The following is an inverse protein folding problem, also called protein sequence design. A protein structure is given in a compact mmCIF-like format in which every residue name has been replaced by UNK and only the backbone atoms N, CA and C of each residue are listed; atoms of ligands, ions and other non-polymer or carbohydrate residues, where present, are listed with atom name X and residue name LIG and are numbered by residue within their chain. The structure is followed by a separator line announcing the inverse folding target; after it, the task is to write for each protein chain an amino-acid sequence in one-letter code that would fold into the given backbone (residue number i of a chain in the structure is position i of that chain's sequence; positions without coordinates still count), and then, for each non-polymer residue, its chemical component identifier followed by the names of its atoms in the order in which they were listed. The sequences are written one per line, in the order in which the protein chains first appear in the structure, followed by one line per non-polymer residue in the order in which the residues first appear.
data_IF_692692745885
#
_entry.id   IF_692692745885
#
_cell.length_a   1.000
_cell.length_b   1.000
_cell.length_c   1.000
_cell.angle_alpha   90.00
_cell.angle_beta   90.00
_cell.angle_gamma   90.00
#
_symmetry.space_group_name_H-M   'P 1'
#
loop_
_entity.id
_entity.type
_entity.pdbx_description
1 polymer ?
#
# COMPACT_ATOMS: atom_id res chain seq x y z
N UNK A 1 4.48 4.94 12.90
CA UNK A 1 3.57 4.36 12.18
C UNK A 1 2.16 4.83 13.27
N UNK A 2 1.26 5.89 13.06
CA UNK A 2 0.51 6.25 13.98
C UNK A 2 -1.07 5.62 13.47
N UNK A 3 -1.75 4.43 13.98
CA UNK A 3 -2.32 4.04 13.66
C UNK A 3 -3.83 4.68 13.58
N UNK A 4 -4.99 5.15 13.02
CA UNK A 4 -5.78 6.04 12.85
C UNK A 4 -7.14 5.32 13.54
N UNK A 5 -7.22 5.94 14.70
CA UNK A 5 -8.88 4.62 14.59
C UNK A 5 -9.96 5.39 14.08
N UNK A 6 -9.90 5.81 13.60
CA UNK A 6 -11.11 6.14 12.89
C UNK A 6 -11.17 6.07 11.36
N UNK A 7 -9.80 5.29 11.10
CA UNK A 7 -9.59 4.47 9.46
C UNK A 7 -10.10 3.08 10.21
N UNK A 8 -9.16 3.11 11.37
CA UNK A 8 -10.09 1.35 11.76
C UNK A 8 -10.88 1.17 11.94
N UNK A 9 -12.11 2.43 12.15
CA UNK A 9 -13.55 2.15 12.44
C UNK A 9 -14.43 1.74 10.99
N UNK A 10 -13.77 2.82 10.03
CA UNK A 10 -14.36 3.08 8.86
C UNK A 10 -14.02 1.35 8.22
N UNK A 11 -12.86 0.72 8.41
CA UNK A 11 -12.50 -0.45 7.70
C UNK A 11 -13.64 -1.89 8.46
N UNK A 12 -13.86 -1.22 9.64
CA UNK A 12 -14.99 -2.21 10.65
C UNK A 12 -16.73 -1.81 9.81
N UNK A 13 -16.62 -0.95 9.07
CA UNK A 13 -18.02 -0.65 8.55
C UNK A 13 -18.77 0.78 9.21
N UNK A 14 -17.91 1.28 10.47
CA UNK A 14 -18.56 2.04 11.04
C UNK A 14 -19.01 3.37 10.06
N UNK A 15 -20.07 4.15 10.46
CA UNK A 15 -20.31 5.67 9.73
C UNK A 15 -20.32 6.74 10.34
N UNK A 16 -19.54 6.94 11.21
CA UNK A 16 -19.15 7.92 12.14
C UNK A 16 -20.22 7.63 13.57
N UNK A 17 -20.46 6.17 13.98
CA UNK A 17 -21.08 6.11 15.05
C UNK A 17 -19.88 5.58 16.41
N UNK A 18 -20.27 5.47 17.45
CA UNK A 18 -19.12 4.95 18.43
C UNK A 18 -19.14 3.95 18.45
N UNK A 19 -18.03 2.89 18.75
CA UNK A 19 -17.86 1.57 18.25
C UNK A 19 -17.99 1.57 20.32
N UNK A 20 -18.65 0.48 20.81
CA UNK A 20 -18.89 0.18 22.45
C UNK A 20 -17.86 -0.33 22.78
N UNK A 21 -18.14 -0.51 23.97
CA UNK A 21 -16.42 -0.45 25.30
C UNK A 21 -15.68 -2.05 24.60
N UNK A 22 -16.30 -2.64 24.32
CA UNK A 22 -15.49 -3.85 24.06
C UNK A 22 -14.92 -3.73 22.50
N UNK A 23 -15.64 -3.45 21.88
CA UNK A 23 -15.13 -3.27 20.19
C UNK A 23 -13.70 -2.12 20.37
N UNK A 24 -13.62 -1.38 21.68
CA UNK A 24 -12.78 0.17 21.65
C UNK A 24 -11.99 -1.00 22.12
N UNK A 25 -11.87 -1.34 23.43
CA UNK A 25 -10.47 -2.62 24.03
C UNK A 25 -10.10 -3.40 23.09
N UNK A 26 -10.89 -3.72 22.17
CA UNK A 26 -10.55 -4.79 21.13
C UNK A 26 -9.70 -4.40 20.15
N UNK A 27 -9.74 -3.22 19.81
CA UNK A 27 -9.02 -2.43 18.90
C UNK A 27 -8.09 -2.04 19.32
N UNK A 28 -7.95 -1.20 20.49
CA UNK A 28 -6.31 -1.15 21.11
C UNK A 28 -5.95 -2.04 21.26
N UNK A 29 -5.93 -3.38 21.87
CA UNK A 29 -5.26 -4.48 21.80
C UNK A 29 -4.90 -5.24 20.47
N UNK A 30 -5.55 -5.38 19.73
CA UNK A 30 -5.05 -5.23 17.91
C UNK A 30 -3.96 -4.29 17.64
N UNK A 31 -4.10 -3.06 18.17
CA UNK A 31 -3.40 -2.00 17.74
C UNK A 31 -1.71 -2.19 18.44
N UNK A 32 -1.92 -2.34 19.27
CA UNK A 32 -0.91 -2.71 20.57
C UNK A 32 -0.05 -3.58 19.98
N UNK A 33 -0.83 -4.83 19.78
CA UNK A 33 -0.54 -6.49 18.99
C UNK A 33 0.37 -6.33 17.66
N UNK A 34 -0.03 -5.74 17.15
CA UNK A 34 -0.38 -4.89 15.25
C UNK A 34 1.31 -4.56 15.51
N UNK A 35 1.67 -3.26 16.76
CA UNK A 35 2.89 -2.76 16.42
C UNK A 35 3.95 -3.38 16.96
N UNK A 36 3.84 -4.24 17.04
CA UNK A 36 4.75 -5.47 17.99
C UNK A 36 5.37 -5.98 17.01
N UNK A 37 4.45 -6.97 16.01
CA UNK A 37 4.45 -8.33 15.34
C UNK A 37 5.16 -7.17 13.90
N UNK A 38 4.43 -5.94 13.50
CA UNK A 38 4.43 -5.53 12.11
C UNK A 38 6.07 -5.03 12.16
N UNK A 39 6.74 -5.61 10.61
CA UNK A 39 8.09 -5.38 10.43
C UNK A 39 8.12 -4.15 9.60
N UNK A 40 7.04 -3.55 8.95
CA UNK A 40 7.15 -2.53 8.89
C UNK A 40 8.09 -1.73 7.32
N UNK A 41 7.85 -2.81 6.42
CA UNK A 41 8.92 -3.18 5.27
C UNK A 41 8.80 -2.46 3.81
N UNK A 42 9.27 -1.49 3.29
CA UNK A 42 9.14 -0.62 2.07
C UNK A 42 10.41 -0.60 1.21
N UNK A 43 9.93 -0.79 -0.01
CA UNK A 43 11.14 -0.67 -1.58
C UNK A 43 10.31 0.33 -2.74
N UNK A 44 11.29 1.51 -2.79
CA UNK A 44 10.73 2.25 -3.56
C UNK A 44 12.28 2.75 -4.76
N UNK A 45 11.82 3.21 -5.81
CA UNK A 45 12.70 3.74 -6.66
C UNK A 45 12.15 4.91 -7.46
N UNK A 46 13.41 5.39 -8.11
CA UNK A 46 13.18 6.57 -9.14
C UNK A 46 13.04 6.24 -10.32
N UNK A 47 11.94 6.72 -11.80
CA UNK A 47 12.12 6.03 -12.65
C UNK A 47 12.04 7.91 -13.83
N UNK A 48 13.10 8.01 -14.61
CA UNK A 48 12.28 8.95 -15.76
C UNK A 48 11.01 8.16 -16.28
N UNK A 49 10.52 9.34 -16.95
CA UNK A 49 9.08 9.01 -17.45
C UNK A 49 9.10 8.87 -19.47
N UNK A 50 8.82 8.44 -20.13
CA UNK A 50 9.14 8.52 -21.45
C UNK A 50 7.78 8.52 -21.87
N UNK A 51 7.15 9.28 -23.11
CA UNK A 51 5.88 8.87 -23.71
C UNK A 51 6.78 8.09 -25.37
N UNK A 52 5.99 7.07 -25.56
CA UNK A 52 6.31 6.07 -26.58
C UNK A 52 4.92 5.26 -26.88
N UNK A 53 4.27 5.85 -28.06
CA UNK A 53 3.28 4.93 -29.12
C UNK A 53 1.86 5.59 -27.71
N UNK A 54 1.96 6.67 -27.41
CA UNK A 54 0.83 7.17 -26.51
C UNK A 54 0.87 6.80 -24.75
N UNK A 55 1.74 5.54 -24.73
CA UNK A 55 2.21 4.95 -23.62
C UNK A 55 3.31 5.59 -22.53
N UNK A 56 3.17 5.75 -21.60
CA UNK A 56 4.39 6.21 -20.24
C UNK A 56 4.74 4.96 -20.14
N UNK A 57 5.86 4.93 -20.47
CA UNK A 57 6.74 4.01 -20.08
C UNK A 57 8.17 4.52 -19.02
N UNK A 58 8.65 3.93 -18.14
CA UNK A 58 9.47 4.14 -16.75
C UNK A 58 10.89 3.67 -17.34
N UNK A 59 11.64 4.75 -17.67
CA UNK A 59 13.12 4.40 -18.38
C UNK A 59 14.16 3.37 -17.43
N UNK A 60 14.63 2.07 -18.20
CA UNK A 60 15.48 1.60 -17.47
C UNK A 60 14.47 0.38 -16.44
N UNK A 61 13.06 0.70 -16.67
CA UNK A 61 12.53 -0.67 -16.25
C UNK A 61 11.14 -1.41 -17.49
N UNK A 62 10.71 -2.39 -16.95
CA UNK A 62 9.77 -3.22 -18.22
C UNK A 62 8.81 -2.42 -18.05
N UNK A 63 8.21 -1.22 -17.27
CA UNK A 63 7.01 -0.88 -16.89
C UNK A 63 6.55 0.35 -17.82
N UNK A 64 5.49 -0.32 -18.67
CA UNK A 64 4.68 0.68 -19.03
C UNK A 64 3.01 0.75 -18.79
N UNK A 65 2.97 1.64 -18.59
CA UNK A 65 1.20 2.52 -18.16
C UNK A 65 0.63 2.69 -18.86
N UNK A 66 -0.61 1.43 -19.45
CA UNK A 66 -1.83 1.67 -19.93
C UNK A 66 -2.89 2.34 -19.56
N UNK A 67 -3.81 2.86 -20.02
CA UNK A 67 -4.74 3.52 -19.47
C UNK A 67 -4.51 4.97 -19.66
N UNK A 68 -6.05 5.74 -20.02
CA UNK A 68 -6.14 7.15 -20.18
C UNK A 68 -6.11 7.89 -18.67
N UNK A 69 -6.28 7.26 -17.38
CA UNK A 69 -6.40 8.16 -16.72
C UNK A 69 -5.03 8.05 -15.72
N UNK A 70 -4.38 7.25 -15.74
CA UNK A 70 -2.73 7.49 -15.12
C UNK A 70 -2.06 7.76 -16.25
N UNK A 71 -2.04 8.26 -17.67
CA UNK A 71 -1.88 9.36 -18.31
C UNK A 71 -2.11 10.64 -18.00
N UNK A 72 -3.24 11.16 -17.46
CA UNK A 72 -4.03 12.13 -17.64
C UNK A 72 -2.93 13.28 -15.94
N UNK A 73 -2.90 11.73 -14.68
CA UNK A 73 -2.57 11.99 -13.91
C UNK A 73 -0.96 12.15 -13.68
N UNK A 74 -0.38 11.64 -14.71
CA UNK A 74 1.78 11.83 -15.07
C UNK A 74 1.16 12.88 -15.94
N UNK A 75 0.71 13.14 -16.34
CA UNK A 75 0.72 14.25 -17.75
C UNK A 75 1.58 15.47 -18.16
N UNK A 76 2.27 15.75 -16.68
CA UNK A 76 3.22 16.78 -16.49
C UNK A 76 4.77 16.55 -15.46
N UNK A 77 4.55 15.23 -15.18
CA UNK A 77 5.40 14.92 -14.49
C UNK A 77 6.50 13.65 -15.14
N UNK A 78 7.77 14.22 -14.87
CA UNK A 78 8.84 13.68 -15.74
C UNK A 78 9.94 12.50 -15.59
N UNK A 79 9.34 12.61 -13.96
CA UNK A 79 9.55 11.14 -13.40
C UNK A 79 8.71 10.66 -12.45
N UNK A 80 8.70 9.34 -12.28
CA UNK A 80 7.78 8.99 -11.66
C UNK A 80 8.47 7.79 -10.47
N UNK A 81 7.86 7.87 -8.89
CA UNK A 81 8.34 7.07 -7.93
C UNK A 81 7.21 5.91 -8.13
N UNK A 82 7.97 4.69 -7.79
CA UNK A 82 7.10 3.52 -7.48
C UNK A 82 8.03 2.84 -6.38
N UNK A 83 6.49 2.60 -5.56
CA UNK A 83 6.75 1.89 -4.47
C UNK A 83 5.74 0.63 -4.25
N UNK A 84 6.47 0.10 -2.93
CA UNK A 84 5.66 -0.54 -2.81
C UNK A 84 5.84 -1.11 -1.04
N UNK A 85 5.32 -1.34 -0.26
CA UNK A 85 5.10 -1.57 1.43
C UNK A 85 4.62 -2.86 1.68
N UNK A 86 4.95 -2.81 3.11
CA UNK A 86 4.15 -4.58 3.82
C UNK A 86 4.38 -4.50 5.43
N UNK A 87 3.44 -4.86 5.81
CA UNK A 87 3.58 -5.38 7.25
C UNK A 87 4.04 -6.14 7.42
N UNK A 88 4.93 -6.87 6.58
CA UNK A 88 5.38 -8.44 7.09
C UNK A 88 4.13 -9.93 7.27
N UNK A 89 5.29 -10.93 7.42
CA UNK A 89 4.34 -12.09 7.30
C UNK A 89 3.68 -12.48 8.70
N UNK A 90 4.18 -11.75 9.59
CA UNK A 90 3.58 -12.24 11.30
C UNK A 90 2.34 -11.27 11.18
N UNK A 91 2.03 -10.76 10.18
CA UNK A 91 0.23 -9.90 10.17
C UNK A 91 -0.17 -10.49 9.73
N UNK A 92 0.19 -11.26 8.64
CA UNK A 92 -0.87 -11.94 7.78
C UNK A 92 -0.84 -12.94 8.01
N UNK A 93 -0.03 -13.55 9.25
CA UNK A 93 0.02 -15.02 9.89
C UNK A 93 -1.30 -14.91 11.06
N UNK A 94 -0.64 -13.77 11.59
CA UNK A 94 -2.05 -13.46 12.91
C UNK A 94 -3.37 -13.34 12.63
N UNK A 95 -3.58 -12.33 11.49
CA UNK A 95 -4.70 -12.31 11.33
C UNK A 95 -5.19 -13.89 10.77
N UNK A 96 -4.87 -14.12 9.78
CA UNK A 96 -5.39 -16.00 9.38
C UNK A 96 -5.61 -16.92 10.60
N UNK A 97 -4.98 -16.98 11.83
CA UNK A 97 -4.88 -17.28 13.14
C UNK A 97 -5.97 -16.91 13.39
N UNK A 98 -6.43 -15.33 13.79
CA UNK A 98 -7.74 -14.90 14.59
C UNK A 98 -8.89 -15.10 14.04
N UNK A 99 -9.09 -15.13 12.32
CA UNK A 99 -9.88 -15.18 11.47
C UNK A 99 -10.63 -16.80 11.98
N UNK A 100 -9.67 -17.45 11.90
CA UNK A 100 -10.38 -19.37 12.27
C UNK A 100 -10.28 -19.82 13.82
N UNK A 101 -9.85 -18.69 15.38
CA UNK A 101 -9.91 -19.00 16.39
C UNK A 101 -11.10 -17.81 17.37
N UNK A 102 -11.27 -16.28 16.48
CA UNK A 102 -12.09 -15.38 16.55
C UNK A 102 -12.45 -15.09 15.79
N UNK A 103 -13.37 -15.17 15.34
CA UNK A 103 -14.03 -14.22 13.74
C UNK A 103 -13.64 -12.38 14.23
N UNK A 104 -14.52 -12.45 15.43
CA UNK A 104 -14.21 -10.81 15.69
C UNK A 104 -12.97 -10.08 15.71
N UNK A 105 -12.20 -10.93 17.01
CA UNK A 105 -10.88 -10.55 16.90
C UNK A 105 -10.31 -10.57 15.19
N UNK A 106 -10.06 -11.83 14.21
CA UNK A 106 -9.87 -11.52 13.20
C UNK A 106 -9.93 -10.49 12.50
N UNK A 107 -11.29 -10.25 12.10
CA UNK A 107 -12.07 -8.46 11.54
C UNK A 107 -11.43 -7.46 11.83
N UNK A 108 -11.03 -7.17 13.61
CA UNK A 108 -10.35 -6.24 14.16
C UNK A 108 -9.15 -5.90 13.66
N UNK A 109 -8.22 -7.07 13.84
CA UNK A 109 -6.78 -7.14 13.58
C UNK A 109 -6.79 -6.75 11.91
N UNK A 110 -7.57 -7.42 11.13
CA UNK A 110 -7.19 -7.38 9.73
C UNK A 110 -7.65 -5.64 9.22
N UNK A 111 -8.73 -4.92 9.95
CA UNK A 111 -9.10 -3.51 10.03
C UNK A 111 -7.78 -2.75 10.88
N UNK A 112 -6.87 -3.03 11.95
CA UNK A 112 -6.45 -2.34 12.02
C UNK A 112 -4.84 -2.36 11.24
N UNK A 113 -4.71 -3.57 10.54
CA UNK A 113 -4.11 -4.05 9.49
C UNK A 113 -3.92 -3.27 8.08
N UNK A 114 -5.00 -2.81 7.26
CA UNK A 114 -5.38 -1.98 6.27
C UNK A 114 -5.17 -0.55 7.07
N UNK A 115 -5.46 0.25 8.32
CA UNK A 115 -5.05 1.26 8.80
C UNK A 115 -3.67 1.87 8.64
N UNK A 116 -3.31 0.43 9.53
CA UNK A 116 -1.31 0.11 9.66
C UNK A 116 -1.09 0.26 8.11
N UNK A 117 -0.91 -0.18 7.19
CA UNK A 117 -0.67 -0.07 5.65
C UNK A 117 -0.64 1.43 5.34
N UNK A 118 -2.01 1.95 5.10
CA UNK A 118 -1.95 3.23 4.67
C UNK A 118 -1.52 3.91 5.54
N UNK A 119 -0.94 3.93 6.58
CA UNK A 119 -0.23 5.17 7.25
C UNK A 119 1.46 4.80 7.12
N UNK A 120 1.63 3.67 6.70
CA UNK A 120 2.77 3.39 6.09
C UNK A 120 3.39 3.75 4.88
N UNK A 121 2.27 3.60 3.77
CA UNK A 121 2.16 4.26 2.65
C UNK A 121 2.69 5.73 2.75
N UNK A 122 1.71 6.60 3.70
CA UNK A 122 1.54 8.39 4.31
C UNK A 122 3.12 8.28 4.49
N UNK A 123 4.10 7.51 5.11
CA UNK A 123 5.01 8.08 5.78
C UNK A 123 6.06 7.71 4.46
N UNK A 124 6.03 6.82 3.68
CA UNK A 124 6.81 6.36 2.41
C UNK A 124 6.56 7.45 1.33
N UNK A 125 5.31 8.14 1.24
CA UNK A 125 5.37 8.71 0.23
C UNK A 125 5.94 10.21 0.98
N UNK A 126 5.67 10.79 1.97
CA UNK A 126 6.57 12.20 2.58
C UNK A 126 7.67 12.21 2.16
N UNK A 127 8.16 10.46 2.51
CA UNK A 127 9.77 10.48 2.31
C UNK A 127 10.32 10.40 0.68
N UNK A 128 9.70 10.07 0.02
CA UNK A 128 9.81 10.43 -2.07
C UNK A 128 9.73 12.00 -1.97
N UNK A 129 8.47 12.74 -1.52
CA UNK A 129 8.14 13.68 -1.43
C UNK A 129 9.11 14.68 -0.99
N UNK A 130 9.90 14.52 0.29
CA UNK A 130 10.46 15.15 0.56
C UNK A 130 12.31 14.78 -0.20
N UNK A 131 12.29 13.71 -0.70
CA UNK A 131 13.85 13.59 -1.88
C UNK A 131 13.63 14.39 -3.25
N UNK A 132 12.10 14.31 -3.36
CA UNK A 132 12.14 15.13 -4.79
C UNK A 132 11.99 16.53 -5.11
N UNK A 133 11.29 17.23 -3.07
CA UNK A 133 11.78 18.44 -3.10
C UNK A 133 13.22 18.96 -2.90
N UNK A 134 14.36 18.20 -2.65
CA UNK A 134 15.14 18.67 -2.53
C UNK A 134 15.85 18.74 -4.03
N UNK A 135 15.68 18.38 -5.19
CA UNK A 135 15.62 18.29 -6.10
C UNK A 135 14.85 19.44 -7.32
N UNK A 136 13.81 20.23 -6.74
CA UNK A 136 12.72 21.09 -7.24
C UNK A 136 11.61 20.70 -8.24
N UNK A 137 10.99 19.13 -7.40
CA UNK A 137 10.38 18.80 -8.30
C UNK A 137 8.98 18.64 -6.48
N UNK A 138 7.75 18.12 -7.42
CA UNK A 138 6.70 17.96 -6.40
C UNK A 138 6.01 16.89 -6.77
N UNK A 139 5.43 15.88 -5.70
CA UNK A 139 5.04 14.73 -6.00
C UNK A 139 3.09 14.98 -6.36
N UNK A 140 3.09 13.94 -7.14
CA UNK A 140 1.11 14.13 -7.83
C UNK A 140 1.07 13.23 -6.21
N UNK A 141 -0.39 12.94 -6.33
CA UNK A 141 -1.27 11.67 -5.20
C UNK A 141 -0.78 10.53 -5.79
N UNK A 142 -1.37 9.18 -4.75
CA UNK A 142 -0.72 7.96 -5.32
C UNK A 142 -1.93 7.74 -6.25
N UNK A 143 -1.55 6.77 -6.95
CA UNK A 143 -1.92 6.26 -8.06
C UNK A 143 -1.68 4.13 -7.94
N UNK A 144 -2.90 3.27 -7.50
CA UNK A 144 -2.40 1.89 -7.66
C UNK A 144 -2.91 1.00 -8.59
N UNK A 145 -2.56 0.19 -9.15
CA UNK A 145 -3.11 -0.85 -10.13
C UNK A 145 -4.57 -1.27 -9.74
N UNK A 146 -5.40 -1.60 -10.62
CA UNK A 146 -6.54 -1.84 -10.32
C UNK A 146 -7.57 0.00 -10.10
N UNK A 147 -7.09 0.87 -10.11
CA UNK A 147 -7.95 2.52 -9.81
C UNK A 147 -7.87 2.66 -11.29
N UNK A 148 -9.38 2.98 -11.71
CA UNK A 148 -9.95 3.46 -13.26
C UNK A 148 -9.65 2.72 -14.03
N UNK A 149 -9.17 3.17 -15.11
CA UNK A 149 -8.37 1.93 -16.12
C UNK A 149 -6.86 1.82 -16.22
N UNK A 150 -6.02 1.37 -14.90
CA UNK A 150 -4.98 1.12 -14.80
C UNK A 150 -4.89 -0.60 -14.25
N UNK A 151 -4.49 -1.44 -14.97
CA UNK A 151 -4.56 -2.94 -15.35
C UNK A 151 -4.10 -3.19 -13.82
N UNK A 152 -4.50 -4.23 -13.79
CA UNK A 152 -4.33 -5.46 -12.11
C UNK A 152 -3.00 -5.92 -11.96
N UNK A 153 -2.70 -6.20 -12.92
CA UNK A 153 -2.15 -7.20 -13.88
C UNK A 153 -0.33 -6.56 -13.69
N UNK A 154 -0.53 -5.31 -13.66
CA UNK A 154 1.00 -4.39 -13.76
C UNK A 154 1.16 -5.13 -11.87
N UNK A 155 0.45 -5.16 -10.77
CA UNK A 155 1.63 -5.35 -10.06
C UNK A 155 2.49 -6.40 -9.78
N UNK A 156 2.28 -7.53 -10.77
CA UNK A 156 3.85 -8.02 -10.76
C UNK A 156 4.81 -7.78 -11.74
N UNK A 157 4.42 -6.64 -12.32
CA UNK A 157 5.95 -5.83 -13.41
C UNK A 157 6.47 -5.01 -12.42
N UNK A 158 5.41 -4.53 -11.25
CA UNK A 158 5.77 -3.47 -10.26
C UNK A 158 6.50 -3.92 -8.64
N UNK A 159 6.20 -5.45 -8.67
CA UNK A 159 6.70 -6.15 -7.68
C UNK A 159 8.12 -6.63 -8.28
N UNK A 160 8.39 -7.14 -9.29
CA UNK A 160 9.84 -7.41 -10.53
C UNK A 160 10.65 -6.48 -10.23
N UNK A 161 10.41 -4.84 -10.67
CA UNK A 161 10.98 -3.89 -10.61
C UNK A 161 12.08 -3.46 -9.10
N UNK A 162 10.83 -3.56 -8.33
CA UNK A 162 11.47 -2.90 -7.21
C UNK A 162 11.83 -4.00 -6.62
N UNK A 163 12.52 -5.34 -7.27
CA UNK A 163 12.56 -6.64 -6.56
C UNK A 163 12.18 -6.77 -4.81
N UNK A 164 10.65 -7.02 -5.00
CA UNK A 164 9.90 -6.77 -4.08
C UNK A 164 10.24 -8.00 -2.79
N UNK A 165 10.19 -8.83 -3.62
CA UNK A 165 10.42 -10.47 -2.97
C UNK A 165 11.67 -10.56 -1.80
N UNK A 166 12.84 -9.94 -2.39
CA UNK A 166 13.91 -10.10 -1.83
C UNK A 166 14.09 -9.02 -0.99
N UNK A 167 13.62 -7.86 -1.69
CA UNK A 167 14.13 -6.61 -0.68
C UNK A 167 12.85 -6.65 0.51
N UNK A 168 11.77 -6.95 0.49
CA UNK A 168 10.75 -6.86 1.62
C UNK A 168 9.84 -7.93 1.77
N UNK A 169 10.03 -9.14 0.96
CA UNK A 169 9.00 -10.44 1.05
C UNK A 169 7.86 -10.15 0.94
N UNK A 170 7.61 -9.29 -0.14
CA UNK A 170 6.33 -9.26 -0.69
C UNK A 170 6.24 -9.76 -2.16
N UNK A 171 5.38 -11.11 -2.23
CA UNK A 171 4.56 -11.67 -3.44
C UNK A 171 3.86 -11.74 -4.30
N UNK A 172 3.08 -11.34 -5.02
CA UNK A 172 1.62 -11.45 -6.03
C UNK A 172 1.64 -12.51 -5.87
N UNK A 173 -0.15 -12.88 -6.12
CA UNK A 173 -0.79 -14.16 -6.12
C UNK A 173 -0.98 -14.25 -7.91
N UNK A 174 -1.48 -15.18 -8.21
CA UNK A 174 -1.30 -15.51 -9.43
C UNK A 174 -2.75 -14.71 -10.51
N UNK A 175 -3.61 -14.55 -9.27
CA UNK A 175 -4.79 -13.50 -9.57
C UNK A 175 -4.39 -12.01 -9.68
N UNK A 176 -3.54 -11.48 -9.79
CA UNK A 176 -2.63 -10.27 -9.29
C UNK A 176 -3.17 -10.08 -7.93
N UNK A 177 -4.14 -10.51 -7.26
CA UNK A 177 -4.21 -9.89 -6.02
C UNK A 177 -2.62 -10.23 -4.97
N UNK A 178 -2.25 -8.91 -3.92
CA UNK A 178 -1.41 -8.80 -3.27
C UNK A 178 -1.91 -10.27 -2.05
N UNK A 179 -0.75 -11.11 -1.81
CA UNK A 179 -0.73 -11.88 -0.60
C UNK A 179 -1.32 -11.29 0.56
N UNK A 180 -0.05 -10.13 0.42
CA UNK A 180 -0.31 -9.05 1.88
C UNK A 180 -0.50 -7.49 1.08
N UNK A 181 -1.76 -7.30 2.16
CA UNK A 181 -1.79 -6.19 1.66
C UNK A 181 -1.27 -4.64 1.24
N UNK A 182 -0.96 -4.17 -0.16
CA UNK A 182 -0.72 -3.06 -0.59
C UNK A 182 -0.99 -2.42 -1.18
N UNK A 183 -0.75 -0.70 -1.13
CA UNK A 183 -1.43 0.11 -2.01
C UNK A 183 0.19 0.44 -3.13
N UNK A 184 0.31 0.86 -4.21
CA UNK A 184 1.32 1.24 -5.09
C UNK A 184 0.84 2.10 -5.52
#
# INVERSE_FOLDING_TARGET
MNINYNEVLHYLGYKGQKADKNTEELIDECICELSDIAQRKYAYDFFDTTREDGQIKLKGSILSFPGKDIKRHLQHSVRCAVMAVTLGLEVDKRIAFYSRMDLSKGMVMDACASAAVEALCDEVENKIGAQAAQEGFYITSRYSPGYGDFPLELQHEISSVLDAYRKIGLSVTENSLLIRRVFL
#
